data_IF_020954045484
#
_entry.id   IF_020954045484
#
_cell.length_a   1.000
_cell.length_b   1.000
_cell.length_c   1.000
_cell.angle_alpha   90.00
_cell.angle_beta   90.00
_cell.angle_gamma   90.00
#
_symmetry.space_group_name_H-M   'P 1'
#
loop_
_entity.id
_entity.type
_entity.pdbx_description
1 polymer ?
#
# COMPACT_ATOMS: atom_id res chain seq x y z
N UNK A 1 -9.54 9.58 9.13
CA UNK A 1 -8.36 8.93 8.73
C UNK A 1 -8.85 7.89 7.69
N UNK A 2 -7.98 7.46 6.83
CA UNK A 2 -8.16 7.00 5.08
C UNK A 2 -7.56 5.65 5.88
N UNK A 3 -7.95 4.09 5.79
CA UNK A 3 -7.70 3.09 5.94
C UNK A 3 -7.30 2.35 4.54
N UNK A 4 -6.42 2.24 4.18
CA UNK A 4 -6.25 1.81 2.98
C UNK A 4 -5.92 -0.24 3.00
N UNK A 5 -6.51 -0.80 2.45
CA UNK A 5 -6.37 -2.04 2.91
C UNK A 5 -7.01 -2.56 1.21
N UNK A 6 -6.35 -3.53 0.72
CA UNK A 6 -6.66 -4.67 -0.39
C UNK A 6 -8.05 -5.26 -0.60
N UNK A 7 -8.94 -5.23 0.39
CA UNK A 7 -10.04 -6.09 0.72
C UNK A 7 -10.71 -5.37 1.88
N UNK A 8 -10.98 -3.99 2.03
CA UNK A 8 -11.59 -3.28 3.28
C UNK A 8 -13.06 -3.87 3.38
N UNK A 9 -13.09 -4.03 4.54
CA UNK A 9 -14.46 -4.49 5.48
C UNK A 9 -15.64 -3.66 5.08
N UNK A 10 -16.79 -4.04 4.78
CA UNK A 10 -18.02 -3.01 4.36
C UNK A 10 -18.43 -2.49 5.37
N UNK A 11 -18.03 -2.67 7.12
CA UNK A 11 -18.43 -1.93 8.16
C UNK A 11 -17.23 -1.28 8.25
N UNK A 12 -17.26 0.04 8.77
CA UNK A 12 -15.91 0.97 8.71
C UNK A 12 -16.01 1.70 10.59
N UNK A 13 -15.26 2.13 11.51
CA UNK A 13 -15.50 2.68 12.95
C UNK A 13 -15.70 4.15 12.30
N UNK A 14 -16.14 4.49 13.11
CA UNK A 14 -16.29 6.48 13.16
C UNK A 14 -15.57 7.18 13.17
N UNK A 15 -14.77 8.24 11.48
CA UNK A 15 -13.73 9.06 11.50
C UNK A 15 -12.65 7.65 10.29
N UNK A 16 -13.25 6.75 10.25
CA UNK A 16 -12.05 5.90 9.55
C UNK A 16 -13.12 6.08 7.74
N UNK A 17 -12.50 6.15 6.72
CA UNK A 17 -12.71 5.70 5.55
C UNK A 17 -12.08 4.56 5.00
N UNK A 18 -12.52 3.75 4.42
CA UNK A 18 -11.98 2.57 3.77
C UNK A 18 -11.91 2.98 2.84
N UNK A 19 -10.62 2.22 2.13
CA UNK A 19 -9.91 2.66 0.64
C UNK A 19 -9.35 1.30 0.33
N UNK A 20 -10.05 0.51 -0.73
CA UNK A 20 -9.46 -0.36 -1.37
C UNK A 20 -8.16 0.15 -2.08
N UNK A 21 -6.73 -0.70 -1.80
CA UNK A 21 -6.00 -0.37 -2.50
C UNK A 21 -5.02 -1.72 -2.51
N UNK A 22 -4.38 -2.18 -3.91
CA UNK A 22 -3.02 -3.21 -3.98
C UNK A 22 -2.14 -1.72 -3.97
N UNK A 23 -0.82 -2.17 -2.84
CA UNK A 23 0.37 -1.03 -2.26
C UNK A 23 1.34 -1.58 -3.75
N UNK A 24 1.11 -2.38 -4.09
CA UNK A 24 1.72 -2.92 -5.60
C UNK A 24 2.00 -1.56 -6.52
N UNK A 25 0.19 -1.47 -6.85
CA UNK A 25 0.12 -0.36 -7.32
C UNK A 25 -1.00 1.01 -6.75
N UNK A 26 -0.43 1.86 -6.23
CA UNK A 26 -1.45 2.81 -5.08
C UNK A 26 -1.64 4.07 -5.74
N UNK A 27 -1.38 4.22 -7.24
CA UNK A 27 -1.43 5.30 -7.89
C UNK A 27 -3.07 5.97 -7.71
N UNK A 28 -3.96 5.22 -7.87
CA UNK A 28 -5.56 5.92 -8.14
C UNK A 28 -5.66 5.64 -6.52
N UNK A 29 -5.64 5.00 -5.92
CA UNK A 29 -5.96 4.76 -4.21
C UNK A 29 -5.44 6.70 -3.64
N UNK A 30 -3.86 7.02 -3.80
CA UNK A 30 -3.55 7.73 -3.45
C UNK A 30 -3.87 9.21 -3.77
N UNK A 31 -4.19 9.52 -5.55
CA UNK A 31 -4.85 10.30 -5.66
C UNK A 31 -6.54 10.44 -5.12
N UNK A 32 -7.20 9.54 -5.10
CA UNK A 32 -8.51 9.29 -4.09
C UNK A 32 -8.13 9.98 -2.56
N UNK A 33 -7.31 9.10 -2.04
CA UNK A 33 -7.29 9.69 -0.69
C UNK A 33 -6.86 11.46 -0.73
N UNK A 34 -5.82 11.77 -1.63
CA UNK A 34 -5.54 13.38 -1.94
C UNK A 34 -6.52 14.45 -2.37
N UNK A 35 -7.13 13.99 -3.81
CA UNK A 35 -8.79 15.06 -3.87
C UNK A 35 -9.48 15.08 -2.42
N UNK A 36 -9.17 14.18 -1.62
CA UNK A 36 -10.58 14.33 -0.43
C UNK A 36 -9.65 15.06 0.59
N UNK A 37 -8.49 14.48 1.04
CA UNK A 37 -7.77 14.91 2.40
C UNK A 37 -7.00 16.30 2.41
N UNK A 38 -6.80 17.17 0.47
CA UNK A 38 -6.06 18.08 0.30
C UNK A 38 -4.16 17.63 0.48
N UNK A 39 -3.91 16.81 1.43
CA UNK A 39 -2.93 16.77 1.84
C UNK A 39 -2.39 15.10 2.21
N UNK A 40 -1.44 14.36 2.66
CA UNK A 40 -1.23 13.37 3.61
C UNK A 40 0.16 13.68 4.45
N UNK A 41 0.19 14.23 5.60
CA UNK A 41 0.67 14.47 7.29
C UNK A 41 1.47 13.18 7.42
N UNK A 42 0.46 12.00 7.40
CA UNK A 42 1.70 11.05 8.12
C UNK A 42 1.14 9.50 6.79
N UNK A 43 2.12 8.53 6.27
CA UNK A 43 2.15 7.77 5.59
C UNK A 43 2.14 6.79 6.58
N UNK A 44 1.23 5.39 7.27
CA UNK A 44 1.82 4.19 7.69
C UNK A 44 1.64 3.45 7.16
N UNK A 45 3.14 2.66 6.43
CA UNK A 45 3.12 1.27 5.79
C UNK A 45 2.82 0.25 6.42
N UNK A 46 1.42 -0.46 6.80
CA UNK A 46 1.27 -1.92 7.39
C UNK A 46 0.73 -2.80 6.33
N UNK A 47 1.24 -2.96 5.43
CA UNK A 47 1.53 -3.51 4.17
C UNK A 47 2.13 -4.71 4.48
N UNK A 48 2.30 -6.17 4.24
CA UNK A 48 3.63 -6.81 4.87
C UNK A 48 2.82 -8.15 4.17
N UNK A 49 3.65 -9.05 3.17
CA UNK A 49 3.45 -10.28 2.75
C UNK A 49 4.83 -10.98 3.60
N UNK A 50 4.60 -12.04 4.11
CA UNK A 50 5.02 -13.22 5.00
C UNK A 50 5.55 -14.34 3.56
N UNK A 51 6.90 -15.16 3.40
CA UNK A 51 7.05 -16.12 2.36
C UNK A 51 7.76 -16.86 3.46
N UNK A 52 7.01 -17.73 4.46
CA UNK A 52 7.62 -19.21 4.76
C UNK A 52 8.26 -20.16 4.20
N UNK A 53 9.43 -20.52 4.46
CA UNK A 53 9.56 -22.00 3.88
C UNK A 53 9.24 -22.23 2.55
N UNK A 54 10.09 -22.06 1.83
CA UNK A 54 10.02 -22.59 0.07
C UNK A 54 11.15 -23.37 -0.13
N UNK A 55 11.71 -23.98 -0.91
CA UNK A 55 13.00 -24.84 -1.45
C UNK A 55 13.34 -23.31 -2.56
N UNK A 56 15.06 -23.14 -2.34
CA UNK A 56 15.53 -22.02 -2.69
C UNK A 56 15.34 -21.64 -4.49
N UNK A 57 15.11 -23.16 -4.69
CA UNK A 57 14.50 -22.90 -6.46
C UNK A 57 12.94 -22.61 -6.82
N UNK A 58 12.20 -22.33 -5.53
CA UNK A 58 10.81 -21.70 -6.10
C UNK A 58 10.69 -20.46 -5.65
N UNK A 59 11.91 -19.92 -4.56
CA UNK A 59 11.92 -18.35 -4.24
C UNK A 59 11.37 -17.42 -5.51
N UNK A 60 11.92 -17.52 -6.15
CA UNK A 60 11.75 -16.85 -7.51
C UNK A 60 10.49 -16.36 -8.28
N UNK A 61 9.19 -17.61 -7.90
CA UNK A 61 8.21 -17.66 -8.46
C UNK A 61 7.23 -16.52 -7.33
N UNK A 62 7.86 -15.91 -5.99
CA UNK A 62 7.12 -15.30 -5.38
C UNK A 62 7.97 -14.00 -4.96
N UNK A 63 9.54 -13.93 -5.08
CA UNK A 63 10.22 -13.05 -5.29
C UNK A 63 9.36 -11.31 -5.65
N UNK A 64 8.97 -11.32 -6.79
CA UNK A 64 8.61 -9.80 -7.49
C UNK A 64 7.34 -9.95 -6.66
N UNK A 65 6.20 -10.20 -6.08
CA UNK A 65 5.14 -10.30 -5.34
C UNK A 65 5.77 -9.55 -3.96
N UNK A 66 6.22 -10.45 -3.38
CA UNK A 66 6.98 -10.01 -1.96
C UNK A 66 7.65 -8.63 -1.32
N UNK A 67 8.91 -8.51 -3.07
CA UNK A 67 9.49 -6.69 -2.90
C UNK A 67 8.39 -6.28 -3.13
N UNK A 68 7.47 -6.02 -4.51
CA UNK A 68 6.37 -5.57 -4.57
C UNK A 68 5.39 -4.89 -3.93
N UNK A 69 5.72 -5.57 -2.72
CA UNK A 69 4.40 -4.91 -1.48
C UNK A 69 5.49 -4.70 -0.50
N UNK A 70 6.51 -5.13 0.28
CA UNK A 70 6.92 -4.82 1.46
C UNK A 70 7.90 -3.95 1.38
N UNK A 71 8.42 -3.61 -0.09
CA UNK A 71 9.76 -2.92 -0.39
C UNK A 71 9.21 -1.38 -1.42
N UNK A 72 8.94 -1.75 -2.52
CA UNK A 72 8.09 -1.11 -3.06
C UNK A 72 7.27 -0.22 -3.14
N UNK A 73 5.87 -0.92 -2.48
CA UNK A 73 4.95 -0.48 -2.02
C UNK A 73 5.21 0.21 -0.69
N UNK A 74 5.95 0.72 0.17
CA UNK A 74 6.52 1.32 0.82
C UNK A 74 6.84 2.72 0.74
N UNK A 75 7.01 2.66 -0.67
CA UNK A 75 8.18 4.06 -1.06
C UNK A 75 7.63 4.34 -2.59
N UNK A 76 5.90 4.35 -2.54
CA UNK A 76 5.30 5.09 -3.99
C UNK A 76 5.72 6.25 -4.51
N UNK A 77 5.71 7.04 -3.57
CA UNK A 77 6.45 8.60 -3.82
C UNK A 77 7.87 8.98 -4.09
N UNK A 78 8.69 8.03 -3.98
CA UNK A 78 10.22 8.84 -4.47
C UNK A 78 10.28 8.91 -6.02
N UNK A 79 9.40 8.40 -7.06
CA UNK A 79 9.09 8.67 -8.11
C UNK A 79 9.02 9.90 -8.75
N UNK A 80 8.23 11.17 -7.92
CA UNK A 80 7.91 12.06 -8.90
C UNK A 80 6.71 13.65 -7.93
N UNK A 81 7.30 13.29 -6.33
CA UNK A 81 6.63 14.51 -5.56
C UNK A 81 6.93 14.34 -4.24
N UNK A 82 8.15 15.42 -4.88
CA UNK A 82 9.16 16.44 -3.22
C UNK A 82 9.27 17.51 -4.36
N UNK A 83 8.23 18.53 -4.09
CA UNK A 83 8.87 20.42 -4.44
C UNK A 83 9.76 20.59 -3.66
N UNK A 84 10.89 21.12 -3.78
CA UNK A 84 12.11 21.74 -2.98
C UNK A 84 11.63 22.01 -1.95
#
# INVERSE_FOLDING_TARGET
>A
MFAVDLEPDSESAPGIVPVQCDVSDPRAAAASVLADAGQIDVLVNGAGLVSVTRPVESIADGWARLTGVNLSGAFPGRTRHCPE
#
